data_IF_643443841956
#
_entry.id   IF_643443841956
#
_cell.length_a   1.000
_cell.length_b   1.000
_cell.length_c   1.000
_cell.angle_alpha   90.00
_cell.angle_beta   90.00
_cell.angle_gamma   90.00
#
_symmetry.space_group_name_H-M   'P 1'
#
loop_
_entity.id
_entity.type
_entity.pdbx_description
1 polymer ?
#
# COMPACT_ATOMS: atom_id res chain seq x y z
N UNK A 1 -42.06 -11.52 1.71
CA UNK A 1 -41.17 -11.97 2.07
C UNK A 1 -39.41 -12.31 1.65
N UNK A 2 -39.74 -13.42 0.39
CA UNK A 2 -38.22 -13.93 0.06
C UNK A 2 -37.84 -13.09 -0.52
N UNK A 3 -38.19 -11.97 -1.40
CA UNK A 3 -37.78 -10.58 -2.45
C UNK A 3 -36.56 -10.05 -1.46
N UNK A 4 -37.22 -9.34 0.01
CA UNK A 4 -36.35 -8.87 1.03
C UNK A 4 -34.83 -9.70 1.27
N UNK A 5 -35.51 -10.40 1.57
CA UNK A 5 -33.81 -11.74 1.87
C UNK A 5 -32.95 -11.59 0.47
N UNK A 6 -33.54 -11.74 -0.63
CA UNK A 6 -32.84 -11.61 -1.89
C UNK A 6 -31.93 -10.21 -1.96
N UNK A 7 -32.80 -9.11 -1.77
CA UNK A 7 -32.35 -7.74 -2.01
C UNK A 7 -31.08 -7.59 -0.62
N UNK A 8 -31.16 -8.21 0.49
CA UNK A 8 -30.55 -8.04 1.74
C UNK A 8 -29.09 -8.36 1.63
N UNK A 9 -29.07 -9.63 0.39
CA UNK A 9 -27.70 -10.50 0.35
C UNK A 9 -27.46 -9.70 -0.76
N UNK A 10 -27.93 -9.42 -2.23
CA UNK A 10 -26.84 -8.80 -3.11
C UNK A 10 -26.61 -7.27 -2.62
N UNK A 11 -27.11 -6.69 -1.40
CA UNK A 11 -26.28 -5.63 -1.08
C UNK A 11 -25.41 -5.64 -0.43
N UNK A 12 -25.10 -6.55 0.48
CA UNK A 12 -23.77 -7.03 1.03
C UNK A 12 -22.68 -7.79 -0.01
N UNK A 13 -23.25 -8.35 -1.09
CA UNK A 13 -22.18 -8.39 -1.58
C UNK A 13 -22.03 -7.68 -2.85
N UNK A 14 -22.98 -6.85 -3.03
CA UNK A 14 -22.03 -4.97 -3.94
C UNK A 14 -20.64 -4.72 -2.65
N UNK A 15 -21.30 -4.53 -1.69
CA UNK A 15 -20.33 -3.98 -0.48
C UNK A 15 -19.26 -4.60 -0.80
N UNK A 16 -18.71 -5.80 -0.61
CA UNK A 16 -18.15 -6.97 -0.23
C UNK A 16 -16.88 -6.73 -1.41
N UNK A 17 -17.70 -6.65 -2.72
CA UNK A 17 -17.00 -6.50 -4.43
C UNK A 17 -16.67 -4.94 -3.95
N UNK A 18 -16.59 -4.08 -3.80
CA UNK A 18 -15.93 -2.79 -3.51
C UNK A 18 -14.53 -2.69 -2.31
N UNK A 19 -15.14 -3.20 -1.34
CA UNK A 19 -14.16 -3.42 -0.53
C UNK A 19 -12.62 -4.44 -0.83
N UNK A 20 -12.92 -5.13 -1.86
CA UNK A 20 -12.05 -6.09 -2.35
C UNK A 20 -10.98 -5.25 -3.40
N UNK A 21 -11.26 -4.32 -3.83
CA UNK A 21 -10.21 -3.37 -5.29
C UNK A 21 -9.46 -2.32 -4.19
N UNK A 22 -8.71 -2.45 -3.29
CA UNK A 22 -8.08 -1.46 -2.99
C UNK A 22 -6.75 -1.21 -3.03
N UNK A 23 -5.82 -0.03 -3.40
CA UNK A 23 -4.63 -0.06 -3.48
C UNK A 23 -4.03 0.41 -2.20
N UNK A 24 -2.79 -0.68 -1.70
CA UNK A 24 -2.51 -0.37 -0.40
C UNK A 24 -0.77 -0.26 -0.29
N UNK A 25 -0.46 0.97 0.34
CA UNK A 25 0.69 1.36 -0.14
C UNK A 25 1.76 1.59 1.93
N UNK A 26 2.69 0.80 1.69
CA UNK A 26 3.72 0.18 3.04
C UNK A 26 4.44 0.93 2.76
N UNK A 27 4.99 1.54 3.98
CA UNK A 27 6.49 2.57 4.39
C UNK A 27 7.28 1.22 5.45
N UNK A 28 8.24 0.56 4.87
CA UNK A 28 8.90 0.28 5.95
C UNK A 28 10.07 0.93 6.26
N UNK A 29 10.07 1.16 7.73
CA UNK A 29 11.63 1.92 8.12
C UNK A 29 11.93 1.40 9.33
N UNK A 30 13.20 1.83 9.47
CA UNK A 30 14.18 1.35 11.15
C UNK A 30 14.04 2.95 11.76
N UNK A 31 13.95 2.21 13.37
CA UNK A 31 13.92 3.55 13.96
C UNK A 31 15.07 4.31 14.10
N UNK A 32 16.56 3.93 14.11
CA UNK A 32 17.50 3.98 13.88
C UNK A 32 17.21 5.32 12.57
N UNK A 33 16.16 4.80 11.74
CA UNK A 33 16.59 5.92 10.18
C UNK A 33 15.08 6.56 10.40
N UNK A 34 14.66 7.40 11.25
CA UNK A 34 13.65 8.41 11.32
C UNK A 34 13.46 9.00 11.19
N UNK A 35 14.81 9.70 10.97
CA UNK A 35 14.91 11.37 10.33
C UNK A 35 14.81 11.07 8.89
N UNK A 36 14.63 10.58 8.02
CA UNK A 36 14.46 9.73 6.73
C UNK A 36 13.10 9.18 6.60
N UNK A 37 12.06 9.25 7.43
CA UNK A 37 10.70 8.60 7.30
C UNK A 37 10.27 9.66 6.10
N UNK A 38 9.44 8.51 5.20
CA UNK A 38 8.71 9.18 4.38
C UNK A 38 7.03 9.20 5.05
N UNK A 39 6.40 10.99 4.31
CA UNK A 39 5.26 10.68 5.06
C UNK A 39 4.15 10.12 3.90
N UNK A 40 3.66 9.07 4.30
CA UNK A 40 2.63 8.40 3.56
C UNK A 40 1.26 9.05 3.87
N UNK A 41 0.78 9.86 4.85
CA UNK A 41 -0.20 10.12 5.03
C UNK A 41 -0.27 11.44 3.85
N UNK A 42 0.60 11.50 2.77
CA UNK A 42 0.08 13.14 1.79
C UNK A 42 -0.85 11.98 0.92
N UNK A 43 -0.32 10.66 0.80
CA UNK A 43 -0.47 9.52 -0.65
C UNK A 43 -2.26 9.85 -0.56
N UNK A 44 -3.41 9.63 -1.66
CA UNK A 44 -4.77 9.26 -2.04
C UNK A 44 -4.86 8.23 -2.60
N UNK A 45 -6.35 7.94 -2.27
CA UNK A 45 -6.48 6.84 -3.18
C UNK A 45 -5.85 5.37 -2.54
N UNK A 46 -5.72 5.10 -1.50
CA UNK A 46 -4.71 3.96 -0.97
C UNK A 46 -5.15 3.92 0.49
N UNK A 47 -5.45 2.88 1.02
CA UNK A 47 -4.87 2.45 2.58
C UNK A 47 -3.46 2.68 2.36
N UNK A 48 -3.05 3.15 3.59
CA UNK A 48 -1.44 3.24 4.15
C UNK A 48 -1.00 2.20 5.16
N UNK A 49 0.14 1.93 5.55
CA UNK A 49 0.85 1.35 6.61
C UNK A 49 2.25 1.75 6.76
N UNK A 50 2.10 1.53 7.95
CA UNK A 50 3.96 1.85 8.40
C UNK A 50 4.53 1.11 9.56
N UNK A 51 5.84 0.37 8.98
CA UNK A 51 6.18 -1.13 9.78
C UNK A 51 7.50 -0.38 9.88
N UNK A 52 7.62 -0.26 11.08
CA UNK A 52 8.96 -0.30 11.93
C UNK A 52 9.86 -1.72 11.93
N UNK A 53 10.87 -2.21 10.99
CA UNK A 53 10.91 -3.46 10.66
C UNK A 53 11.71 -3.83 11.81
N UNK A 54 12.48 -3.42 12.78
CA UNK A 54 13.21 -3.77 13.84
C UNK A 54 12.44 -4.27 14.63
N UNK A 55 10.83 -4.23 14.80
CA UNK A 55 9.94 -4.46 15.84
C UNK A 55 9.26 -5.67 14.92
N UNK A 56 9.34 -5.90 13.17
CA UNK A 56 8.66 -6.76 12.48
C UNK A 56 9.69 -7.56 11.68
N UNK A 57 10.55 -8.52 12.58
CA UNK A 57 11.75 -8.80 11.41
C UNK A 57 11.12 -9.93 10.61
N UNK A 58 9.78 -10.80 10.91
CA UNK A 58 9.19 -11.48 10.08
C UNK A 58 8.79 -11.02 9.02
N UNK A 59 7.75 -9.47 9.03
CA UNK A 59 7.82 -8.83 7.84
C UNK A 59 8.95 -8.14 7.10
N UNK A 60 9.73 -7.95 7.62
CA UNK A 60 11.15 -7.51 6.73
C UNK A 60 11.25 -8.89 5.89
N UNK A 61 11.52 -9.93 6.11
CA UNK A 61 11.56 -11.01 5.87
C UNK A 61 11.10 -11.55 4.60
N UNK A 62 9.53 -11.89 4.67
CA UNK A 62 8.70 -11.63 4.23
C UNK A 62 8.27 -11.20 3.04
N UNK A 63 8.84 -9.98 3.17
CA UNK A 63 8.92 -8.62 2.05
C UNK A 63 10.00 -8.37 1.30
N UNK A 64 11.25 -8.92 1.56
CA UNK A 64 12.63 -9.05 1.35
C UNK A 64 13.29 -7.55 1.10
N UNK A 65 12.81 -7.21 2.55
CA UNK A 65 13.43 -5.36 2.80
C UNK A 65 14.75 -5.13 2.66
N UNK A 66 15.51 -4.70 1.82
CA UNK A 66 16.99 -4.87 1.94
C UNK A 66 18.03 -3.43 2.29
N UNK A 67 16.46 -2.13 2.09
CA UNK A 67 17.06 -1.37 2.13
C UNK A 67 16.15 -0.36 3.26
N UNK A 68 15.97 0.65 3.89
CA UNK A 68 15.46 1.81 4.56
C UNK A 68 15.64 3.43 3.89
N UNK A 69 14.38 3.73 3.56
CA UNK A 69 12.98 3.56 4.10
C UNK A 69 12.93 2.54 2.39
N UNK A 70 11.90 1.90 2.49
CA UNK A 70 11.32 0.89 1.24
C UNK A 70 9.61 1.46 1.09
N UNK A 71 8.87 2.05 0.52
CA UNK A 71 7.29 1.58 -0.10
C UNK A 71 7.28 0.57 -1.21
N UNK A 72 6.45 -0.11 -0.53
CA UNK A 72 5.73 -0.96 -1.17
C UNK A 72 4.25 -0.60 -1.59
N UNK A 73 3.92 -0.54 -2.92
CA UNK A 73 2.58 -0.34 -3.72
C UNK A 73 2.29 -1.83 -3.98
N UNK A 74 0.81 -2.09 -3.47
CA UNK A 74 0.19 -3.08 -3.54
C UNK A 74 -0.83 -3.15 -4.49
N UNK A 75 -1.60 -3.96 -5.06
CA UNK A 75 -2.91 -4.36 -5.53
C UNK A 75 -3.44 -5.59 -5.48
N UNK A 76 -4.38 -5.44 -4.67
CA UNK A 76 -5.13 -6.91 -3.73
C UNK A 76 -3.90 -8.27 -3.33
N UNK A 77 -3.22 -7.36 -2.61
CA UNK A 77 -1.92 -8.20 -1.57
C UNK A 77 -0.84 -8.08 -2.39
N UNK A 78 -0.67 -7.95 -3.78
CA UNK A 78 0.29 -8.21 -5.48
C UNK A 78 1.39 -7.31 -4.95
N UNK A 79 2.32 -7.10 -4.82
CA UNK A 79 3.48 -5.80 -4.73
C UNK A 79 3.59 -5.83 -6.43
N UNK A 80 3.37 -4.39 -7.08
CA UNK A 80 3.15 -4.07 -8.04
C UNK A 80 4.27 -2.97 -8.61
N UNK A 81 4.83 -2.25 -7.20
CA UNK A 81 6.13 -1.47 -7.52
C UNK A 81 6.42 -1.20 -5.98
N UNK A 82 7.96 -0.50 -6.07
CA UNK A 82 8.46 -0.53 -4.84
C UNK A 82 9.73 0.46 -5.10
N UNK A 83 9.91 1.48 -4.31
CA UNK A 83 10.98 2.55 -3.67
C UNK A 83 11.92 2.20 -3.02
N UNK A 84 13.16 1.65 -3.12
CA UNK A 84 13.73 1.64 -2.04
C UNK A 84 14.61 2.89 -1.85
N UNK A 85 15.18 2.70 -0.45
CA UNK A 85 15.98 3.93 -0.39
C UNK A 85 17.60 3.50 -1.10
N UNK A 86 18.29 4.93 -0.95
CA UNK A 86 19.61 4.93 -1.58
C UNK A 86 20.80 4.28 -0.34
N UNK A 87 22.09 4.38 -0.87
CA UNK A 87 23.01 3.85 -0.16
C UNK A 87 23.48 5.15 1.22
N UNK A 88 22.37 6.14 0.96
CA UNK A 88 22.60 7.02 2.61
C UNK A 88 21.05 6.88 3.12
N UNK A 89 20.28 5.75 2.80
CA UNK A 89 18.86 5.97 3.35
C UNK A 89 18.13 6.64 3.46
N UNK A 90 17.99 7.25 2.35
CA UNK A 90 16.94 8.38 2.01
C UNK A 90 16.12 7.44 0.74
N UNK A 91 14.85 7.98 0.69
CA UNK A 91 14.09 7.93 -0.33
C UNK A 91 14.24 8.88 -1.58
N UNK A 92 14.46 8.45 -2.65
CA UNK A 92 14.52 9.43 -3.71
C UNK A 92 13.29 9.46 -4.55
N UNK A 93 12.80 8.62 -4.26
CA UNK A 93 10.70 8.51 -5.01
C UNK A 93 10.51 10.05 -4.55
N UNK A 94 9.85 10.90 -5.14
CA UNK A 94 8.75 11.84 -4.41
C UNK A 94 7.45 11.20 -4.30
N UNK A 95 6.49 11.91 -3.48
CA UNK A 95 5.49 11.63 -3.50
C UNK A 95 4.43 11.60 -5.02
N UNK A 96 4.99 12.53 -5.74
CA UNK A 96 4.41 12.38 -7.15
C UNK A 96 4.29 11.02 -7.98
N UNK A 97 5.81 10.85 -7.37
CA UNK A 97 6.54 9.17 -8.37
C UNK A 97 5.48 8.22 -8.04
N UNK A 98 5.51 8.57 -6.43
CA UNK A 98 4.32 7.07 -5.45
C UNK A 98 2.82 7.09 -6.48
N UNK A 99 2.50 8.56 -6.12
CA UNK A 99 1.39 9.02 -6.43
C UNK A 99 0.52 8.78 -8.12
N UNK A 100 1.64 8.47 -8.67
CA UNK A 100 1.26 8.27 -10.72
C UNK A 100 1.22 6.70 -10.65
N UNK A 101 2.07 6.11 -9.39
CA UNK A 101 2.01 4.35 -9.71
C UNK A 101 1.28 4.23 -9.30
N UNK A 102 -0.05 4.39 -7.84
CA UNK A 102 -1.68 4.44 -7.83
C UNK A 102 -2.35 5.03 -9.12
N UNK A 103 -2.30 5.71 -9.35
CA UNK A 103 -2.98 6.24 -10.39
C UNK A 103 -3.27 5.42 -11.70
N UNK A 104 -1.77 4.82 -11.93
CA UNK A 104 -2.05 4.14 -13.25
C UNK A 104 -2.52 2.74 -12.74
N UNK A 105 -2.95 2.02 -11.53
CA UNK A 105 -3.37 0.97 -11.24
C UNK A 105 -4.73 1.41 -11.21
N UNK A 106 -5.39 2.38 -11.17
CA UNK A 106 -6.60 2.41 -11.14
C UNK A 106 -7.17 2.64 -12.67
N UNK A 107 -5.96 3.66 -13.26
CA UNK A 107 -6.19 3.37 -14.41
C UNK A 107 -6.86 2.21 -15.47
N UNK A 108 -5.66 1.44 -15.18
CA UNK A 108 -5.67 0.07 -15.74
C UNK A 108 -6.56 -0.79 -15.27
N UNK A 109 -7.84 -0.35 -14.66
CA UNK A 109 -8.72 -1.40 -14.05
C UNK A 109 -9.75 -1.30 -14.65
N UNK A 110 -9.92 0.11 -15.50
CA UNK A 110 -11.16 0.59 -16.46
C UNK A 110 -10.86 0.79 -17.96
N UNK A 111 -9.94 0.27 -18.11
CA UNK A 111 -9.70 -0.36 -19.69
C UNK A 111 -10.07 -2.17 -19.66
#
# INVERSE_FOLDING_TARGET
MNYLYHILIALILFFYGICCSQVSVVHFNSEWNADNNFDITVLKDCKKSDIVICHNPELQEKHKIRSVPTIIVFDEEQEVVRFEGNIMMQLEATKNDIQEEIKKIYLAKFE
#
